data_IF_891525080545
#
_entry.id   IF_891525080545
#
_cell.length_a   1.000
_cell.length_b   1.000
_cell.length_c   1.000
_cell.angle_alpha   90.00
_cell.angle_beta   90.00
_cell.angle_gamma   90.00
#
_symmetry.space_group_name_H-M   'P 1'
#
loop_
_entity.id
_entity.type
_entity.pdbx_description
1 polymer ?
#
# COMPACT_ATOMS: atom_id res chain seq x y z
N UNK A 1 20.10 -2.07 31.78
CA UNK A 1 19.13 -2.87 31.46
C UNK A 1 19.17 -3.87 30.35
N UNK A 2 18.91 -5.01 30.51
CA UNK A 2 19.42 -6.54 29.64
C UNK A 2 17.79 -6.73 28.96
N UNK A 3 18.30 -7.54 27.47
CA UNK A 3 16.89 -8.11 26.65
C UNK A 3 16.19 -8.92 27.51
N UNK A 4 16.65 -9.82 28.74
CA UNK A 4 16.05 -10.35 29.58
C UNK A 4 15.40 -9.87 30.94
N UNK A 5 15.74 -8.89 31.09
CA UNK A 5 15.37 -7.86 32.40
C UNK A 5 13.59 -7.39 31.78
N UNK A 6 13.59 -7.26 30.15
CA UNK A 6 12.59 -6.54 29.50
C UNK A 6 11.78 -8.04 29.17
N UNK A 7 11.87 -8.84 29.04
CA UNK A 7 11.19 -9.75 28.46
C UNK A 7 10.26 -10.58 29.87
N UNK A 8 11.17 -10.02 31.10
CA UNK A 8 10.28 -10.34 32.65
C UNK A 8 9.90 -9.64 32.45
N UNK A 9 9.52 -8.23 32.02
CA UNK A 9 8.30 -7.37 32.32
C UNK A 9 7.34 -7.08 31.23
N UNK A 10 7.97 -7.67 30.17
CA UNK A 10 7.10 -8.11 29.53
C UNK A 10 5.58 -9.24 30.05
N UNK A 11 6.50 -10.23 30.51
CA UNK A 11 5.70 -11.46 31.05
C UNK A 11 4.34 -11.29 32.04
N UNK A 12 4.59 -9.66 32.42
CA UNK A 12 4.07 -9.13 33.77
C UNK A 12 2.92 -8.52 32.83
N UNK A 13 3.29 -7.85 32.16
CA UNK A 13 1.76 -7.55 31.30
C UNK A 13 0.41 -8.09 30.77
N UNK A 14 -0.80 -7.81 30.81
CA UNK A 14 -1.69 -8.58 30.16
C UNK A 14 -1.70 -8.75 29.12
N UNK A 15 -2.33 -9.69 28.09
CA UNK A 15 -2.37 -10.15 26.89
C UNK A 15 -2.38 -8.55 25.86
N UNK A 16 -3.31 -8.14 26.10
CA UNK A 16 -3.75 -6.74 25.56
C UNK A 16 -2.47 -5.52 25.89
N UNK A 17 -2.46 -5.35 26.68
CA UNK A 17 -0.86 -4.78 26.90
C UNK A 17 0.75 -5.37 26.04
N UNK A 18 0.48 -6.20 26.19
CA UNK A 18 2.04 -7.04 25.33
C UNK A 18 1.25 -7.30 23.61
N UNK A 19 0.16 -7.11 23.08
CA UNK A 19 -0.07 -6.65 21.71
C UNK A 19 0.84 -5.12 21.71
N UNK A 20 0.09 -4.14 22.69
CA UNK A 20 0.25 -2.90 22.15
C UNK A 20 1.76 -2.48 22.32
N UNK A 21 2.86 -3.02 23.29
CA UNK A 21 4.10 -3.23 23.40
C UNK A 21 4.33 -4.08 21.96
N UNK A 22 4.29 -4.88 21.74
CA UNK A 22 4.54 -5.45 20.10
C UNK A 22 4.58 -4.47 19.21
N UNK A 23 3.54 -3.63 19.23
CA UNK A 23 2.80 -3.18 17.69
C UNK A 23 3.94 -1.70 17.74
N UNK A 24 3.82 -0.91 18.99
CA UNK A 24 5.05 -0.11 19.57
C UNK A 24 6.51 -0.16 19.03
N UNK A 25 6.61 -1.29 19.32
CA UNK A 25 7.72 -1.64 19.05
C UNK A 25 7.83 -1.65 17.38
N UNK A 26 7.30 -2.36 16.68
CA UNK A 26 7.20 -2.83 15.53
C UNK A 26 7.30 -1.46 14.67
N UNK A 27 6.56 -0.80 15.16
CA UNK A 27 6.30 1.12 14.47
C UNK A 27 7.83 1.61 14.54
N UNK A 28 8.04 1.85 15.55
CA UNK A 28 9.43 1.95 16.13
C UNK A 28 10.54 1.33 15.01
N UNK A 29 10.86 -0.04 14.75
CA UNK A 29 11.49 -0.23 14.31
C UNK A 29 11.43 0.12 13.06
N UNK A 30 9.92 -0.05 12.51
CA UNK A 30 9.84 0.04 11.30
C UNK A 30 10.40 1.97 10.59
N UNK A 31 10.59 2.78 11.59
CA UNK A 31 10.81 4.17 11.42
C UNK A 31 12.90 3.86 11.74
N UNK A 32 13.33 3.11 12.18
CA UNK A 32 14.88 3.20 12.67
C UNK A 32 15.64 2.29 11.12
N UNK A 33 14.61 1.11 10.97
CA UNK A 33 15.16 0.22 9.54
C UNK A 33 13.96 0.35 8.49
N UNK A 34 13.39 0.86 8.04
CA UNK A 34 13.12 1.62 6.89
C UNK A 34 14.19 1.72 5.95
N UNK A 35 14.56 0.64 5.06
CA UNK A 35 15.77 0.81 4.29
C UNK A 35 15.32 2.20 3.98
N UNK A 36 16.64 2.85 3.58
CA UNK A 36 16.64 3.47 2.38
C UNK A 36 16.07 3.16 1.04
N UNK A 37 14.90 3.04 0.85
CA UNK A 37 13.82 2.50 -0.07
C UNK A 37 14.03 3.61 -0.37
N UNK A 38 14.14 4.15 -1.96
CA UNK A 38 13.54 5.38 -1.93
C UNK A 38 12.53 5.72 -2.06
N UNK A 39 12.14 6.65 -1.47
CA UNK A 39 10.52 6.95 -0.95
C UNK A 39 10.20 7.07 -2.70
N UNK A 40 8.77 6.61 -2.71
CA UNK A 40 8.18 6.11 -4.05
C UNK A 40 7.92 7.92 -4.32
N UNK A 41 8.55 7.91 -5.55
CA UNK A 41 8.14 9.32 -6.37
C UNK A 41 7.22 10.15 -6.05
N UNK A 42 7.47 11.25 -6.02
CA UNK A 42 6.11 12.20 -6.14
C UNK A 42 4.60 12.31 -7.08
N UNK A 43 3.71 12.31 -6.68
CA UNK A 43 3.18 11.63 -8.19
C UNK A 43 3.79 12.80 -9.71
N UNK A 44 3.87 13.78 -9.18
CA UNK A 44 4.25 14.80 -10.22
C UNK A 44 5.12 14.45 -11.31
N UNK A 45 6.65 13.61 -10.02
CA UNK A 45 7.56 13.38 -11.00
C UNK A 45 7.70 11.85 -12.07
N UNK A 46 6.18 11.50 -12.14
CA UNK A 46 5.31 10.28 -12.78
C UNK A 46 5.30 10.55 -13.87
N UNK A 47 4.54 12.05 -14.42
CA UNK A 47 3.96 12.57 -15.51
C UNK A 47 4.68 12.88 -16.56
N UNK A 48 4.64 11.89 -17.52
CA UNK A 48 4.80 11.56 -18.45
C UNK A 48 6.26 10.67 -19.10
N UNK A 49 5.97 9.46 -18.05
CA UNK A 49 6.78 8.37 -17.64
C UNK A 49 6.32 7.36 -18.97
N UNK A 50 4.89 6.90 -18.88
CA UNK A 50 4.42 5.96 -19.53
C UNK A 50 4.27 6.00 -21.21
N UNK A 51 4.88 5.55 -21.59
CA UNK A 51 4.84 5.97 -23.54
C UNK A 51 3.23 5.35 -23.56
N UNK A 52 2.86 6.00 -24.75
CA UNK A 52 1.73 5.76 -25.61
C UNK A 52 1.71 5.01 -26.46
N UNK A 53 0.65 3.92 -26.37
CA UNK A 53 -0.82 3.92 -25.55
C UNK A 53 0.57 2.50 -24.41
N UNK A 54 0.15 2.72 -23.43
CA UNK A 54 1.06 2.17 -22.04
C UNK A 54 0.39 0.84 -22.22
N UNK A 55 -0.47 0.09 -22.70
CA UNK A 55 -0.90 -1.08 -22.09
C UNK A 55 -1.86 -1.68 -23.47
N UNK A 56 -0.96 -1.02 -24.86
CA UNK A 56 -1.34 -1.97 -25.81
C UNK A 56 -2.56 -1.48 -26.40
N UNK A 57 -3.73 -1.08 -25.86
CA UNK A 57 -4.79 0.01 -26.70
C UNK A 57 -4.98 1.35 -25.77
N UNK A 58 -5.33 2.31 -26.87
CA UNK A 58 -5.66 3.47 -26.06
C UNK A 58 -6.71 3.67 -25.15
N UNK A 59 -6.82 4.48 -24.43
CA UNK A 59 -7.94 4.82 -22.90
C UNK A 59 -8.98 5.21 -23.49
N UNK A 60 -8.84 6.05 -24.73
CA UNK A 60 -10.66 6.61 -25.47
C UNK A 60 -10.94 5.70 -26.12
N UNK A 61 -10.25 4.37 -26.74
CA UNK A 61 -11.09 3.09 -27.63
C UNK A 61 -11.83 2.66 -26.99
N UNK A 62 -10.49 2.15 -25.49
CA UNK A 62 -11.17 1.41 -24.32
C UNK A 62 -12.67 1.81 -24.04
N UNK A 63 -12.43 2.97 -23.99
CA UNK A 63 -14.13 3.75 -22.56
C UNK A 63 -14.87 3.69 -23.96
N UNK A 64 -14.71 4.12 -25.45
CA UNK A 64 -15.44 4.53 -26.01
C UNK A 64 -16.18 2.93 -26.61
N UNK A 65 -15.89 1.96 -26.60
CA UNK A 65 -16.10 0.33 -26.80
C UNK A 65 -16.79 0.15 -25.15
N UNK A 66 -16.08 0.25 -24.28
CA UNK A 66 -16.78 -0.20 -23.11
C UNK A 66 -18.50 0.29 -22.92
N UNK A 67 -18.58 1.66 -23.40
CA UNK A 67 -19.52 2.25 -23.45
C UNK A 67 -20.27 1.58 -24.36
N UNK A 68 -20.11 1.09 -25.52
CA UNK A 68 -21.59 1.06 -26.69
C UNK A 68 -21.60 -0.43 -26.59
N UNK A 69 -20.58 -1.53 -25.90
CA UNK A 69 -21.17 -2.62 -25.55
C UNK A 69 -21.97 -2.64 -24.32
N UNK A 70 -22.31 -1.77 -23.39
CA UNK A 70 -23.10 -1.67 -21.99
C UNK A 70 -24.13 -1.19 -22.47
N UNK A 71 -23.97 0.07 -23.61
CA UNK A 71 -25.75 1.03 -24.07
C UNK A 71 -26.54 -0.67 -24.71
N UNK A 72 -25.68 -1.21 -26.01
CA UNK A 72 -25.94 -2.65 -26.27
C UNK A 72 -26.50 -3.54 -24.88
N UNK A 73 -25.95 -3.52 -24.13
CA UNK A 73 -26.85 -4.54 -23.46
C UNK A 73 -27.66 -4.22 -22.66
N UNK A 74 -27.69 -3.16 -22.21
CA UNK A 74 -29.02 -1.87 -21.37
C UNK A 74 -30.05 -1.79 -22.65
N UNK A 75 -30.16 -1.90 -23.66
CA UNK A 75 -31.22 -1.96 -25.00
C UNK A 75 -31.93 -3.19 -25.32
N UNK A 76 -31.71 -4.38 -24.42
CA UNK A 76 -32.18 -5.76 -24.52
C UNK A 76 -32.78 -6.13 -23.26
N UNK A 77 -33.70 -5.50 -22.62
CA UNK A 77 -34.26 -5.30 -21.16
C UNK A 77 -35.97 -4.92 -21.20
#
# INVERSE_FOLDING_TARGET
MTLETILQQAEQLSADEQLQLLVRLAERLRWHYAPAAPQPPAWDALCGLASYPFLGEDAQVWVSRSRQESEHRGGQA
#
